data_IF_383841819121
#
_entry.id   IF_383841819121
#
_cell.length_a   1.000
_cell.length_b   1.000
_cell.length_c   1.000
_cell.angle_alpha   90.00
_cell.angle_beta   90.00
_cell.angle_gamma   90.00
#
_symmetry.space_group_name_H-M   'P 1'
#
loop_
_entity.id
_entity.type
_entity.pdbx_description
1 polymer ?
#
# COMPACT_ATOMS: atom_id res chain seq x y z
N UNK A 1 -47.98 58.80 -34.41
CA UNK A 1 -47.21 58.94 -32.84
C UNK A 1 -47.79 58.95 -31.64
N UNK A 2 -47.57 58.05 -31.13
CA UNK A 2 -46.26 57.67 -30.02
C UNK A 2 -45.90 56.49 -29.17
N UNK A 3 -44.72 55.97 -29.53
CA UNK A 3 -44.33 54.96 -28.69
C UNK A 3 -44.53 55.21 -27.27
N UNK A 4 -45.26 55.14 -26.90
CA UNK A 4 -44.62 55.29 -25.09
C UNK A 4 -44.00 54.03 -24.59
N UNK A 5 -42.78 53.95 -24.62
CA UNK A 5 -41.87 53.20 -23.74
C UNK A 5 -42.22 52.88 -22.54
N UNK A 6 -42.78 51.96 -21.62
CA UNK A 6 -42.79 51.94 -20.51
C UNK A 6 -41.35 50.92 -19.92
N UNK A 7 -40.24 51.75 -20.41
CA UNK A 7 -39.21 51.40 -19.69
C UNK A 7 -39.69 51.73 -18.08
N UNK A 8 -39.92 50.99 -17.57
CA UNK A 8 -40.36 51.15 -15.64
C UNK A 8 -39.29 50.35 -15.19
N UNK A 9 -37.95 50.76 -15.04
CA UNK A 9 -37.06 50.44 -13.62
C UNK A 9 -36.92 49.06 -13.13
N UNK A 10 -36.11 47.39 -13.63
CA UNK A 10 -35.12 47.63 -13.36
C UNK A 10 -34.55 48.44 -12.09
N UNK A 11 -35.62 48.42 -10.78
CA UNK A 11 -34.69 48.05 -9.61
C UNK A 11 -33.52 46.73 -9.81
N UNK A 12 -32.49 47.58 -9.42
CA UNK A 12 -31.44 48.12 -9.24
C UNK A 12 -31.88 48.76 -7.93
N UNK A 13 -32.63 47.66 -7.36
CA UNK A 13 -32.29 48.00 -5.76
C UNK A 13 -30.94 46.87 -5.56
N UNK A 14 -30.15 47.35 -5.13
CA UNK A 14 -29.02 46.47 -4.12
C UNK A 14 -29.84 45.54 -3.87
N UNK A 15 -30.15 43.81 -4.19
CA UNK A 15 -30.97 43.12 -3.99
C UNK A 15 -29.70 42.65 -2.92
N UNK A 16 -30.36 43.09 -1.37
CA UNK A 16 -28.94 42.85 -0.03
C UNK A 16 -28.78 41.08 -0.18
N UNK A 17 -27.54 40.74 -0.68
CA UNK A 17 -27.63 39.39 -0.97
C UNK A 17 -28.01 38.97 -0.13
N UNK A 18 -29.24 37.61 -0.74
CA UNK A 18 -30.32 37.17 0.59
C UNK A 18 -29.32 35.48 0.73
N UNK A 19 -29.13 36.31 2.14
CA UNK A 19 -27.63 35.06 2.85
C UNK A 19 -28.75 34.26 3.06
N UNK A 20 -29.58 34.07 3.19
CA UNK A 20 -30.57 32.85 3.54
C UNK A 20 -30.31 31.68 3.33
N UNK A 21 -30.24 31.71 1.44
CA UNK A 21 -29.99 30.67 0.41
C UNK A 21 -28.60 29.65 1.35
N UNK A 22 -27.71 30.66 1.56
CA UNK A 22 -26.01 30.85 2.27
C UNK A 22 -25.94 30.36 3.10
N UNK A 23 -26.76 30.51 4.56
CA UNK A 23 -26.75 29.89 5.63
C UNK A 23 -27.19 28.85 5.45
N UNK A 24 -28.51 28.60 4.76
CA UNK A 24 -29.03 27.35 4.50
C UNK A 24 -27.85 25.86 3.87
N UNK A 25 -27.10 26.55 3.16
CA UNK A 25 -26.07 25.85 2.33
C UNK A 25 -25.06 25.29 3.68
N UNK A 26 -24.21 26.12 4.51
CA UNK A 26 -23.57 25.96 5.08
C UNK A 26 -23.78 25.08 6.42
N UNK A 27 -25.38 24.91 6.89
CA UNK A 27 -25.96 24.39 7.39
C UNK A 27 -26.40 22.88 7.55
N UNK A 28 -26.48 22.71 5.69
CA UNK A 28 -26.67 21.40 4.87
C UNK A 28 -25.01 20.88 5.34
N UNK A 29 -23.72 21.56 4.78
CA UNK A 29 -22.21 21.10 4.25
C UNK A 29 -22.11 20.71 6.36
N UNK A 30 -22.68 21.24 7.40
CA UNK A 30 -21.68 20.77 8.47
C UNK A 30 -22.29 19.08 8.84
N UNK A 31 -23.49 18.57 8.21
CA UNK A 31 -23.93 17.23 8.52
C UNK A 31 -23.36 16.61 7.58
N UNK A 32 -23.35 16.75 6.56
CA UNK A 32 -22.22 16.54 4.94
C UNK A 32 -20.50 16.07 5.61
N UNK A 33 -20.10 17.33 6.25
CA UNK A 33 -18.83 17.09 6.52
C UNK A 33 -18.35 15.61 7.66
N UNK A 34 -19.66 15.75 8.72
CA UNK A 34 -19.42 14.99 9.78
C UNK A 34 -19.73 13.45 9.35
N UNK A 35 -20.18 13.38 7.89
CA UNK A 35 -20.31 12.06 7.53
C UNK A 35 -19.62 11.75 7.12
N UNK A 36 -18.59 12.80 6.17
CA UNK A 36 -17.48 11.88 5.35
C UNK A 36 -16.27 11.90 6.39
N UNK A 37 -16.25 13.08 7.46
CA UNK A 37 -15.17 12.89 8.74
C UNK A 37 -15.00 11.37 9.25
N UNK A 38 -16.53 10.78 9.62
CA UNK A 38 -16.78 9.53 10.11
C UNK A 38 -16.00 8.62 9.53
N UNK A 39 -15.54 8.58 8.36
CA UNK A 39 -14.68 7.59 7.52
C UNK A 39 -13.52 8.22 7.79
N UNK A 40 -12.86 8.63 7.95
CA UNK A 40 -11.17 8.55 8.02
C UNK A 40 -11.05 6.64 8.37
N UNK A 41 -10.63 6.91 7.12
CA UNK A 41 -10.42 4.80 7.41
C UNK A 41 -8.85 5.15 7.53
N UNK A 42 -8.26 4.90 9.09
CA UNK A 42 -6.88 4.55 9.06
C UNK A 42 -6.37 3.72 8.09
N UNK A 43 -5.92 3.85 7.05
CA UNK A 43 -4.90 3.62 5.68
C UNK A 43 -3.67 2.92 7.00
N UNK A 44 -3.74 1.86 7.79
CA UNK A 44 -3.06 1.34 8.31
C UNK A 44 -1.96 0.75 7.14
N UNK A 45 -1.08 1.46 7.34
CA UNK A 45 0.49 0.99 6.24
C UNK A 45 0.60 -0.02 7.80
N UNK A 46 0.53 -1.09 7.43
CA UNK A 46 1.16 -2.27 8.00
C UNK A 46 2.77 -2.11 7.99
N UNK A 47 3.67 -1.60 8.48
CA UNK A 47 4.63 -1.65 8.75
C UNK A 47 4.76 -2.31 9.72
N UNK A 48 5.17 -4.25 8.87
CA UNK A 48 5.19 -5.18 9.67
C UNK A 48 6.76 -5.36 10.39
N UNK A 49 6.95 -4.81 11.24
CA UNK A 49 7.60 -4.81 12.34
C UNK A 49 7.36 -6.35 12.82
N UNK A 50 8.40 -7.40 12.29
CA UNK A 50 8.10 -8.76 12.30
C UNK A 50 8.67 -9.31 13.35
N UNK A 51 7.79 -8.94 14.31
CA UNK A 51 7.84 -9.91 15.49
C UNK A 51 6.49 -11.13 15.46
N UNK A 52 7.08 -12.21 15.59
CA UNK A 52 5.99 -12.80 15.22
C UNK A 52 5.69 -13.41 14.19
N UNK A 53 5.63 -14.73 13.52
CA UNK A 53 5.44 -15.35 12.53
C UNK A 53 4.18 -15.92 12.16
N UNK A 54 3.26 -14.46 11.90
CA UNK A 54 1.87 -15.42 11.33
C UNK A 54 1.16 -13.69 10.34
N UNK A 55 1.86 -13.58 8.96
CA UNK A 55 1.12 -12.52 8.11
C UNK A 55 0.05 -13.09 7.35
N UNK A 56 -1.09 -12.72 7.45
CA UNK A 56 -2.52 -13.33 6.94
C UNK A 56 -2.31 -12.72 5.51
N UNK A 57 -1.65 -13.80 4.57
CA UNK A 57 -1.28 -13.31 3.02
C UNK A 57 -2.73 -13.53 2.37
N UNK A 58 -2.65 -12.71 1.86
CA UNK A 58 -3.57 -12.84 0.32
C UNK A 58 -3.72 -14.24 -0.50
N UNK A 59 -4.93 -14.75 -0.29
CA UNK A 59 -4.95 -16.04 -1.33
C UNK A 59 -4.72 -15.81 -2.36
N UNK A 60 -3.95 -16.09 -3.07
CA UNK A 60 -3.07 -16.40 -4.34
C UNK A 60 -1.66 -15.77 -5.02
N UNK A 61 -1.23 -15.46 -3.99
CA UNK A 61 0.25 -15.14 -3.79
C UNK A 61 0.91 -15.71 -3.99
N UNK A 62 1.86 -16.50 -4.85
CA UNK A 62 3.42 -17.24 -4.41
C UNK A 62 4.13 -16.21 -4.08
N UNK A 63 5.07 -16.69 -2.79
CA UNK A 63 5.93 -15.97 -2.34
C UNK A 63 6.96 -16.87 -1.69
N UNK A 64 8.24 -15.92 -2.01
CA UNK A 64 9.20 -16.77 -1.70
C UNK A 64 9.89 -16.05 -0.79
N UNK A 65 10.23 -17.00 0.62
CA UNK A 65 11.31 -16.93 1.73
C UNK A 65 12.15 -17.17 1.75
N UNK A 66 13.51 -16.71 2.06
CA UNK A 66 14.73 -16.71 2.08
C UNK A 66 14.77 -16.41 3.76
N UNK A 67 15.28 -17.82 4.26
CA UNK A 67 15.33 -17.57 5.55
C UNK A 67 17.14 -17.74 6.00
N UNK A 68 17.58 -17.04 6.82
CA UNK A 68 19.12 -17.16 6.85
C UNK A 68 19.49 -17.47 7.81
N UNK A 69 20.17 -18.67 8.64
CA UNK A 69 20.29 -18.99 9.94
C UNK A 69 22.20 -18.87 9.80
N UNK A 70 22.44 -18.85 11.20
CA UNK A 70 23.77 -18.85 11.64
C UNK A 70 24.51 -19.98 10.43
N UNK A 71 23.43 -21.31 10.11
CA UNK A 71 24.15 -22.63 9.89
C UNK A 71 24.04 -23.20 8.24
N UNK A 72 23.12 -21.96 7.39
CA UNK A 72 22.31 -22.83 6.43
C UNK A 72 21.72 -21.55 6.21
N UNK A 73 21.17 -21.02 4.75
CA UNK A 73 20.36 -20.91 3.80
C UNK A 73 19.28 -21.82 3.65
N UNK A 74 17.81 -21.09 3.68
CA UNK A 74 16.92 -21.86 3.30
C UNK A 74 15.96 -21.19 2.33
N UNK A 75 15.54 -21.82 1.40
CA UNK A 75 14.93 -21.17 0.13
C UNK A 75 13.35 -21.73 0.84
N UNK A 76 12.76 -21.31 0.80
CA UNK A 76 11.16 -21.74 0.87
C UNK A 76 10.19 -21.05 -0.04
N UNK A 77 9.64 -21.50 -0.95
CA UNK A 77 8.73 -21.14 -2.14
C UNK A 77 7.65 -21.96 -1.56
N UNK A 78 6.24 -20.95 -1.47
CA UNK A 78 4.82 -21.76 -1.09
C UNK A 78 4.50 -22.31 -2.33
N UNK A 79 4.53 -23.62 -2.33
CA UNK A 79 4.02 -24.57 -3.84
C UNK A 79 5.39 -25.23 -4.28
N UNK A 80 6.70 -25.02 -3.62
CA UNK A 80 7.51 -25.92 -4.39
C UNK A 80 8.42 -26.19 -3.10
N UNK A 81 9.34 -27.41 -3.07
CA UNK A 81 10.57 -27.92 -2.37
C UNK A 81 11.35 -26.91 -1.44
N UNK A 82 11.26 -26.69 -0.22
CA UNK A 82 12.46 -26.07 0.55
C UNK A 82 14.12 -26.61 0.35
N UNK A 83 14.47 -25.40 -0.33
CA UNK A 83 15.99 -25.68 -0.56
C UNK A 83 16.89 -25.54 0.42
N UNK A 84 17.80 -25.98 0.63
CA UNK A 84 18.49 -25.85 1.70
C UNK A 84 20.17 -25.92 0.82
N UNK A 85 20.84 -24.67 1.57
CA UNK A 85 21.85 -24.35 0.86
C UNK A 85 22.88 -23.95 2.01
N UNK A 86 24.29 -24.29 1.58
CA UNK A 86 25.72 -24.16 2.49
C UNK A 86 25.51 -22.41 2.70
N UNK A 87 26.19 -22.28 3.88
CA UNK A 87 26.31 -21.13 3.86
C UNK A 87 27.75 -20.57 3.19
N UNK A 88 27.04 -19.23 2.39
CA UNK A 88 28.10 -18.77 1.60
C UNK A 88 27.83 -19.30 -0.15
N UNK A 89 27.01 -20.16 0.01
CA UNK A 89 26.51 -20.53 -1.71
C UNK A 89 26.05 -19.97 -2.40
N UNK A 90 26.86 -18.47 -3.07
CA UNK A 90 26.06 -17.73 -3.57
C UNK A 90 25.70 -18.19 -5.13
N UNK A 91 26.43 -19.02 -5.63
CA UNK A 91 26.23 -19.54 -6.75
C UNK A 91 25.46 -20.16 -6.68
N UNK A 92 25.01 -21.09 -5.58
CA UNK A 92 23.94 -22.07 -5.61
C UNK A 92 22.16 -21.04 -5.61
N UNK A 93 22.57 -20.35 -4.93
CA UNK A 93 21.15 -19.61 -4.41
C UNK A 93 20.64 -18.71 -5.69
N UNK A 94 21.65 -18.62 -6.56
CA UNK A 94 21.62 -17.66 -7.99
C UNK A 94 20.60 -18.81 -8.84
N UNK A 95 21.17 -20.17 -8.58
CA UNK A 95 20.51 -20.95 -9.49
C UNK A 95 19.26 -21.62 -9.14
N UNK A 96 18.97 -21.59 -7.83
CA UNK A 96 18.03 -21.56 -7.14
C UNK A 96 16.81 -20.30 -7.47
N UNK A 97 17.27 -19.50 -7.30
CA UNK A 97 16.05 -17.94 -7.95
C UNK A 97 16.11 -17.77 -9.29
N UNK A 98 17.17 -18.18 -10.38
CA UNK A 98 16.69 -17.91 -12.07
C UNK A 98 15.91 -19.29 -12.07
N UNK A 99 16.02 -20.33 -11.49
CA UNK A 99 15.03 -21.49 -11.54
C UNK A 99 13.46 -21.24 -11.19
N UNK A 100 13.39 -20.16 -10.12
CA UNK A 100 12.08 -20.42 -9.33
C UNK A 100 11.10 -18.77 -10.06
N UNK A 101 12.21 -18.44 -10.80
CA UNK A 101 12.05 -17.08 -11.79
C UNK A 101 11.39 -17.24 -12.77
N UNK A 102 12.02 -18.72 -13.39
CA UNK A 102 11.83 -18.77 -14.85
C UNK A 102 9.94 -19.91 -14.34
N UNK A 103 9.71 -20.56 -13.42
CA UNK A 103 8.66 -21.08 -13.00
C UNK A 103 7.56 -20.11 -12.69
N UNK A 104 7.73 -19.02 -11.94
CA UNK A 104 6.96 -18.41 -11.56
C UNK A 104 7.31 -16.97 -12.19
N UNK A 105 7.05 -16.39 -13.26
CA UNK A 105 7.34 -15.23 -13.94
C UNK A 105 6.17 -13.71 -13.40
N UNK A 106 5.37 -14.26 -13.09
CA UNK A 106 4.50 -13.36 -12.57
C UNK A 106 4.96 -12.91 -10.80
N UNK A 107 5.53 -13.41 -10.42
CA UNK A 107 5.44 -13.23 -9.28
C UNK A 107 6.78 -12.96 -8.44
N UNK A 108 7.25 -11.44 -8.51
CA UNK A 108 8.93 -11.28 -8.16
C UNK A 108 9.09 -10.57 -7.03
N UNK A 109 8.16 -11.12 -5.95
CA UNK A 109 8.44 -10.70 -4.42
C UNK A 109 9.17 -11.58 -3.81
N UNK A 110 10.17 -11.54 -3.02
CA UNK A 110 10.77 -11.96 -2.12
C UNK A 110 10.80 -11.70 -0.72
N UNK A 111 10.40 -12.78 0.52
CA UNK A 111 10.47 -11.94 1.54
C UNK A 111 11.88 -12.86 2.56
N UNK A 112 12.73 -11.96 2.91
CA UNK A 112 13.95 -12.36 3.37
C UNK A 112 13.78 -12.40 5.16
N UNK A 113 14.03 -13.24 5.81
CA UNK A 113 13.40 -13.84 7.00
C UNK A 113 14.94 -13.85 7.49
N UNK A 114 15.49 -13.37 8.58
CA UNK A 114 16.62 -13.30 8.56
C UNK A 114 16.40 -14.14 10.41
N UNK A 115 17.20 -14.73 10.89
CA UNK A 115 17.50 -15.19 12.58
C UNK A 115 18.04 -14.35 12.98
N UNK A 116 17.80 -14.07 14.43
CA UNK A 116 17.99 -12.66 15.45
C UNK A 116 19.60 -12.58 15.55
N UNK A 117 20.11 -14.00 15.59
CA UNK A 117 21.58 -14.04 15.69
C UNK A 117 22.30 -14.24 14.32
N UNK A 118 22.33 -13.25 13.71
CA UNK A 118 23.55 -13.21 12.88
C UNK A 118 23.68 -11.88 12.11
N UNK A 119 25.15 -11.63 11.95
CA UNK A 119 25.80 -10.46 11.47
C UNK A 119 25.03 -9.77 10.51
N UNK A 120 25.20 -8.50 10.44
CA UNK A 120 24.81 -7.51 9.39
C UNK A 120 25.57 -8.05 7.70
N UNK A 121 26.92 -8.08 8.15
CA UNK A 121 27.26 -8.54 6.73
C UNK A 121 26.81 -9.76 6.63
N UNK A 122 26.07 -10.78 6.54
CA UNK A 122 25.68 -12.00 6.17
C UNK A 122 24.25 -11.94 5.61
N UNK A 123 23.31 -10.27 5.97
CA UNK A 123 22.46 -9.79 5.17
C UNK A 123 23.06 -9.25 4.11
N UNK A 124 24.09 -8.15 4.02
CA UNK A 124 24.18 -7.90 3.13
C UNK A 124 24.62 -8.56 1.82
N UNK A 125 25.67 -9.92 2.17
CA UNK A 125 26.14 -10.82 1.41
C UNK A 125 24.86 -11.53 0.55
N UNK A 126 23.75 -11.87 0.76
CA UNK A 126 22.56 -12.32 1.05
C UNK A 126 21.76 -11.39 -0.38
N UNK A 127 21.67 -10.31 0.17
CA UNK A 127 21.28 -8.94 -0.89
C UNK A 127 21.98 -9.18 -1.93
N UNK A 128 23.56 -9.32 -2.25
CA UNK A 128 24.25 -8.33 -3.22
C UNK A 128 24.37 -9.72 -4.01
N UNK A 129 23.77 -10.60 -4.08
CA UNK A 129 23.56 -11.99 -4.95
C UNK A 129 22.95 -11.38 -6.03
#
# INVERSE_FOLDING_TARGET
MRRRREKRARNTSAEELNVTPLMNLFVAIVPLLLLSAVFVSVASIDLATATSSDVPQKRGQFSLALRVTPSAWYVDARGSASVVLDKGDSDGLLEVLDRLRVEHPDHTSVLVVCAEDIEYSEVVAVLDV
#
